data_IF_563446613650
#
_entry.id   IF_563446613650
#
_cell.length_a   1.000
_cell.length_b   1.000
_cell.length_c   1.000
_cell.angle_alpha   90.00
_cell.angle_beta   90.00
_cell.angle_gamma   90.00
#
_symmetry.space_group_name_H-M   'P 1'
#
loop_
_entity.id
_entity.type
_entity.pdbx_description
1 polymer ?
#
# COMPACT_ATOMS: atom_id res chain seq x y z
N UNK A 1 25.35 24.96 14.46
CA UNK A 1 24.19 24.25 13.77
C UNK A 1 24.03 22.77 14.28
N UNK A 2 23.39 22.23 14.96
CA UNK A 2 23.16 20.99 15.21
C UNK A 2 22.39 20.35 13.47
N UNK A 3 22.77 19.11 13.27
CA UNK A 3 22.33 18.44 12.18
C UNK A 3 21.50 17.34 12.89
N UNK A 4 20.02 17.54 12.68
CA UNK A 4 19.09 16.05 13.32
C UNK A 4 18.94 14.94 12.12
N UNK A 5 19.76 14.31 11.87
CA UNK A 5 19.57 13.42 10.73
C UNK A 5 18.90 12.22 11.14
N UNK A 6 17.94 12.52 11.89
CA UNK A 6 16.87 11.44 12.06
C UNK A 6 15.94 11.56 12.95
N UNK A 7 15.02 12.91 12.95
CA UNK A 7 13.89 13.57 13.42
C UNK A 7 12.75 12.83 12.33
N UNK A 8 11.81 12.49 13.04
CA UNK A 8 10.54 12.30 12.63
C UNK A 8 10.20 14.14 12.16
N UNK A 9 9.85 14.22 10.45
CA UNK A 9 9.56 15.49 10.16
C UNK A 9 8.41 16.01 10.34
N UNK A 10 7.15 14.64 10.67
CA UNK A 10 5.88 15.13 10.77
C UNK A 10 5.10 14.05 11.99
N UNK A 11 4.60 13.96 12.71
CA UNK A 11 4.44 13.23 13.48
C UNK A 11 2.52 13.68 14.06
N UNK A 12 1.67 12.63 13.13
CA UNK A 12 0.16 12.63 13.10
C UNK A 12 -0.25 11.83 13.96
N UNK A 13 -1.02 12.40 15.27
CA UNK A 13 -1.66 11.12 16.37
C UNK A 13 -3.30 11.66 16.35
N UNK A 14 -3.62 10.70 16.44
CA UNK A 14 -5.50 10.72 16.78
C UNK A 14 -5.65 10.04 18.02
N UNK A 15 -6.33 10.48 18.96
CA UNK A 15 -6.11 9.57 20.21
C UNK A 15 -7.61 9.44 19.84
N UNK A 16 -8.26 9.26 19.35
CA UNK A 16 -9.93 9.03 19.50
C UNK A 16 -10.42 8.26 17.87
N UNK A 17 -11.21 9.32 17.06
CA UNK A 17 -11.48 8.48 15.71
C UNK A 17 -11.16 9.55 14.97
N UNK A 18 -10.01 10.06 14.15
CA UNK A 18 -10.09 10.68 13.38
C UNK A 18 -8.22 10.66 12.58
N UNK A 19 -8.06 10.96 10.99
CA UNK A 19 -6.70 10.60 10.17
C UNK A 19 -5.04 11.68 11.56
N UNK A 20 -4.74 10.82 11.51
CA UNK A 20 -3.18 11.22 12.38
C UNK A 20 -2.72 12.19 10.85
N UNK A 21 -2.41 11.97 10.28
CA UNK A 21 -2.39 13.01 8.60
C UNK A 21 -3.82 12.40 7.29
N UNK A 22 -4.30 13.64 6.75
CA UNK A 22 -5.08 13.44 6.04
C UNK A 22 -4.71 14.33 4.58
N UNK A 23 -4.65 13.57 3.66
CA UNK A 23 -4.26 14.10 1.95
C UNK A 23 -5.48 14.16 1.21
N UNK A 24 -6.13 15.39 0.87
CA UNK A 24 -7.02 15.58 0.16
C UNK A 24 -6.42 16.17 -1.40
N UNK A 25 -7.20 15.90 -2.47
CA UNK A 25 -6.86 16.54 -3.84
C UNK A 25 -8.09 16.20 -4.65
N UNK A 26 -7.93 17.41 -5.22
CA UNK A 26 -9.16 17.28 -6.37
C UNK A 26 -8.71 16.79 -8.11
N UNK A 27 -7.63 16.71 -8.10
CA UNK A 27 -7.26 16.42 -9.27
C UNK A 27 -5.77 16.33 -9.75
N UNK A 28 -4.75 15.91 -8.59
CA UNK A 28 -3.44 15.63 -7.74
C UNK A 28 -3.30 14.54 -7.06
N UNK A 29 -2.13 14.45 -6.39
CA UNK A 29 -1.54 13.36 -5.52
C UNK A 29 -2.17 14.34 -4.01
N UNK A 30 -2.71 13.90 -3.37
CA UNK A 30 -2.82 14.07 -1.70
C UNK A 30 -2.03 13.67 -0.64
N UNK A 31 -0.84 12.57 -1.01
CA UNK A 31 0.19 12.25 -0.31
C UNK A 31 1.00 11.35 -1.33
N UNK A 32 2.34 12.51 -1.35
CA UNK A 32 3.33 12.01 -2.03
C UNK A 32 4.52 11.54 -1.51
N UNK A 33 5.23 10.32 -0.98
CA UNK A 33 6.25 9.59 -0.68
C UNK A 33 7.81 9.59 -1.75
N UNK A 34 8.93 9.59 -1.11
CA UNK A 34 9.64 9.28 -2.43
C UNK A 34 10.52 8.97 -1.36
N UNK A 35 11.47 7.59 -1.61
CA UNK A 35 12.85 7.31 -1.03
C UNK A 35 14.04 6.63 -1.94
N UNK A 36 15.59 7.14 -1.71
CA UNK A 36 16.46 6.75 -2.35
C UNK A 36 17.26 5.41 -1.71
N UNK A 37 17.02 4.74 -0.83
CA UNK A 37 17.64 3.78 0.15
C UNK A 37 16.80 2.93 0.80
N UNK A 38 15.78 3.61 0.87
CA UNK A 38 14.45 3.10 1.62
C UNK A 38 12.66 2.98 1.73
N UNK A 39 12.59 2.67 2.58
CA UNK A 39 10.73 2.34 1.83
C UNK A 39 10.44 3.76 2.00
N UNK A 40 9.36 4.33 1.15
CA UNK A 40 9.21 5.31 0.88
C UNK A 40 7.57 5.55 1.86
N UNK A 41 7.02 4.37 2.16
CA UNK A 41 5.70 4.32 3.00
C UNK A 41 5.70 2.58 3.23
N UNK A 42 5.16 3.01 5.13
CA UNK A 42 4.94 1.68 5.45
C UNK A 42 3.86 1.68 6.30
N UNK A 43 2.90 0.80 6.44
CA UNK A 43 1.74 0.81 7.12
C UNK A 43 1.59 -0.68 7.99
N UNK A 44 1.22 -0.33 8.99
CA UNK A 44 1.48 -1.39 10.03
C UNK A 44 0.34 -1.33 11.16
N UNK A 45 -0.52 -2.76 11.75
CA UNK A 45 -0.84 -2.63 12.99
C UNK A 45 0.21 -3.90 13.70
N UNK A 46 0.49 -2.82 14.73
CA UNK A 46 1.35 -3.65 15.36
C UNK A 46 0.45 -4.39 16.90
N UNK A 47 -0.41 -4.42 17.10
CA UNK A 47 -1.74 -5.35 17.72
C UNK A 47 -2.20 -6.18 17.17
N UNK A 48 -1.65 -7.66 17.27
CA UNK A 48 -1.76 -8.96 17.00
C UNK A 48 -3.36 -9.46 17.06
N UNK A 49 -3.82 -8.79 18.21
CA UNK A 49 -5.76 -8.66 18.40
C UNK A 49 -6.24 -8.35 16.87
N UNK A 50 -5.98 -7.08 16.47
CA UNK A 50 -6.73 -6.24 15.60
C UNK A 50 -6.91 -7.06 14.21
N UNK A 51 -7.91 -7.34 13.73
CA UNK A 51 -8.58 -7.72 12.93
C UNK A 51 -8.68 -6.67 11.42
N UNK A 52 -8.46 -5.13 11.60
CA UNK A 52 -8.34 -4.38 10.46
C UNK A 52 -7.79 -4.65 9.93
N UNK A 53 -8.02 -3.79 8.52
CA UNK A 53 -6.81 -3.55 7.55
C UNK A 53 -5.82 -2.56 7.34
N UNK A 54 -4.61 -2.86 7.87
CA UNK A 54 -3.43 -1.90 8.00
C UNK A 54 -3.57 -1.05 6.50
N UNK A 55 -3.70 -1.83 5.39
CA UNK A 55 -3.73 -0.60 3.88
C UNK A 55 -5.08 -1.38 3.34
N UNK A 56 -6.42 -0.13 3.10
CA UNK A 56 -7.46 -0.43 2.46
C UNK A 56 -7.44 0.82 1.71
N UNK A 57 -7.34 0.37 0.24
CA UNK A 57 -7.40 0.88 -1.47
C UNK A 57 -8.81 0.97 -1.94
N UNK A 58 -9.41 1.97 -2.70
CA UNK A 58 -10.53 1.82 -3.58
C UNK A 58 -11.08 3.16 -4.51
N UNK A 59 -11.67 2.66 -5.23
CA UNK A 59 -11.60 3.66 -6.91
C UNK A 59 -12.91 3.48 -6.71
N UNK A 60 -13.45 4.37 -6.94
CA UNK A 60 -14.90 4.56 -7.68
C UNK A 60 -14.83 4.66 -8.92
N UNK A 61 -13.72 5.11 -9.94
CA UNK A 61 -13.98 5.02 -11.01
C UNK A 61 -12.94 3.92 -11.48
N UNK A 62 -12.86 3.60 -13.04
CA UNK A 62 -12.50 2.47 -13.84
C UNK A 62 -10.67 2.29 -13.62
N UNK A 63 -10.19 3.17 -12.79
CA UNK A 63 -8.55 3.03 -12.28
C UNK A 63 -8.04 2.16 -11.80
N UNK A 64 -7.30 1.87 -11.86
CA UNK A 64 -6.27 0.85 -11.08
C UNK A 64 -6.08 1.52 -9.08
N UNK A 65 -6.59 0.22 -8.42
CA UNK A 65 -6.30 0.76 -6.95
C UNK A 65 -5.61 1.14 -6.46
N UNK A 66 -4.31 -0.22 -7.05
CA UNK A 66 -2.90 -0.43 -6.55
C UNK A 66 -1.86 -0.67 -8.44
N UNK A 67 -1.13 0.31 -8.13
CA UNK A 67 -0.40 -0.28 -9.68
C UNK A 67 1.17 -0.27 -8.91
N UNK A 68 1.78 -1.46 -9.14
CA UNK A 68 3.30 -1.91 -8.78
C UNK A 68 4.21 -2.28 -9.93
N UNK A 69 4.92 -1.63 -9.72
CA UNK A 69 6.29 -1.77 -11.02
C UNK A 69 7.75 -1.95 -10.37
N UNK A 70 7.94 -2.99 -10.70
CA UNK A 70 9.72 -2.85 -10.20
C UNK A 70 10.21 -3.76 -11.45
N UNK A 71 11.52 -3.23 -12.08
CA UNK A 71 12.35 -2.75 -12.80
C UNK A 71 13.29 -4.06 -12.84
N UNK A 72 13.52 -4.83 -11.95
CA UNK A 72 14.64 -6.13 -11.90
C UNK A 72 13.36 -7.11 -10.91
N UNK A 73 12.71 -6.37 -9.81
CA UNK A 73 12.40 -7.74 -8.27
C UNK A 73 11.11 -7.39 -8.76
N UNK A 74 9.96 -8.19 -7.67
CA UNK A 74 8.99 -8.69 -7.68
C UNK A 74 8.21 -7.32 -7.46
N UNK A 75 7.48 -7.43 -8.36
CA UNK A 75 6.19 -6.24 -8.02
C UNK A 75 5.28 -6.25 -7.07
N UNK A 76 4.84 -7.23 -6.92
CA UNK A 76 3.80 -8.12 -5.69
C UNK A 76 3.89 -8.74 -5.27
N UNK A 77 4.46 -9.00 -4.08
CA UNK A 77 4.34 -10.22 -3.16
C UNK A 77 3.21 -10.56 -1.96
N UNK A 78 3.03 -11.75 -1.74
CA UNK A 78 1.79 -11.54 -0.69
C UNK A 78 2.02 -12.99 0.00
N UNK A 79 2.30 -13.16 1.40
CA UNK A 79 3.02 -14.19 1.69
C UNK A 79 1.62 -14.21 2.79
N UNK A 80 0.85 -15.44 3.51
CA UNK A 80 0.48 -15.60 4.76
C UNK A 80 1.00 -16.61 5.50
N UNK A 81 0.88 -16.60 6.98
CA UNK A 81 1.79 -17.43 8.07
C UNK A 81 1.12 -18.60 8.41
N UNK A 82 -0.16 -18.33 8.38
CA UNK A 82 -1.50 -19.82 8.65
C UNK A 82 -1.98 -20.43 7.81
N UNK A 83 -2.04 -22.00 8.66
CA UNK A 83 -2.60 -22.95 7.48
C UNK A 83 -4.15 -22.46 6.93
N UNK A 84 -4.76 -21.44 7.13
CA UNK A 84 -6.01 -21.03 6.11
C UNK A 84 -6.44 -19.67 5.67
N UNK A 85 -4.82 -19.19 5.32
CA UNK A 85 -4.87 -17.84 4.84
C UNK A 85 -4.20 -17.66 3.89
N UNK A 86 -4.99 -16.47 2.67
CA UNK A 86 -4.31 -16.37 1.02
C UNK A 86 -2.72 -15.44 1.14
N UNK A 87 -1.90 -15.55 0.46
CA UNK A 87 -0.88 -14.10 0.54
C UNK A 87 -1.36 -13.42 -0.67
N UNK A 88 -1.99 -13.71 -1.97
CA UNK A 88 -2.75 -13.33 -2.70
C UNK A 88 -4.09 -13.63 -3.12
N UNK A 89 -5.12 -12.60 -3.34
CA UNK A 89 -6.44 -13.35 -3.20
C UNK A 89 -6.54 -12.15 -4.21
N UNK A 90 -7.53 -12.86 -5.56
CA UNK A 90 -8.59 -11.83 -6.37
C UNK A 90 -9.74 -12.27 -6.38
N UNK A 91 -11.07 -11.59 -6.09
CA UNK A 91 -12.55 -11.81 -6.23
C UNK A 91 -13.02 -10.85 -7.42
N UNK A 92 -13.71 -11.59 -8.44
CA UNK A 92 -14.51 -10.69 -9.30
C UNK A 92 -15.73 -11.15 -9.02
N UNK A 93 -16.95 -9.94 -8.83
CA UNK A 93 -18.20 -10.23 -8.54
C UNK A 93 -19.11 -10.07 -10.28
N UNK A 94 -18.78 -9.23 -11.11
CA UNK A 94 -19.53 -8.98 -12.14
C UNK A 94 -18.60 -9.87 -13.44
N UNK A 95 -17.93 -10.70 -13.26
CA UNK A 95 -17.21 -11.80 -14.29
C UNK A 95 -15.53 -11.01 -15.26
N UNK A 96 -15.15 -11.46 -15.34
CA UNK A 96 -13.63 -11.49 -15.68
C UNK A 96 -12.56 -12.25 -14.66
N UNK A 97 -11.64 -12.07 -15.00
CA UNK A 97 -9.98 -12.58 -14.03
C UNK A 97 -9.74 -12.12 -13.09
N UNK A 98 -9.61 -12.56 -11.87
CA UNK A 98 -9.35 -11.72 -10.58
C UNK A 98 -7.72 -11.61 -10.51
N UNK A 99 -7.24 -12.83 -10.79
CA UNK A 99 -5.42 -12.69 -10.65
C UNK A 99 -5.16 -13.36 -12.08
N UNK A 100 -4.33 -12.25 -12.51
CA UNK A 100 -4.10 -13.22 -14.06
C UNK A 100 -2.46 -13.21 -14.04
N UNK A 101 -1.96 -13.56 -14.79
CA UNK A 101 -0.48 -13.12 -15.69
C UNK A 101 -0.18 -13.31 -17.24
N UNK A 102 0.46 -12.58 -17.66
CA UNK A 102 0.77 -11.94 -18.85
C UNK A 102 2.39 -11.93 -19.06
N UNK A 103 2.77 -12.90 -19.60
CA UNK A 103 4.12 -13.31 -19.81
C UNK A 103 4.32 -12.32 -21.05
N UNK A 104 5.41 -11.44 -21.38
CA UNK A 104 6.01 -10.96 -22.71
C UNK A 104 7.47 -11.57 -23.35
N UNK A 105 7.18 -12.17 -24.12
CA UNK A 105 8.65 -12.45 -24.89
C UNK A 105 9.51 -11.26 -25.56
N UNK A 106 10.80 -11.23 -24.96
CA UNK A 106 11.68 -10.81 -25.67
C UNK A 106 11.64 -11.28 -26.98
N UNK A 107 11.52 -10.52 -28.19
CA UNK A 107 12.29 -11.07 -29.32
C UNK A 107 13.58 -10.76 -29.95
#
# INVERSE_FOLDING_TARGET
MWYHANDIGVCGNSSTAGFGVYGFSNSGVGVYGVSTTGEAGRFEINNNANTSHALNVSTNGSGRGVFATSAIGTGVEGTANALSAGGIIGRNFLGGEAIGWVCRCKF
#
